data_IF_882709416125
#
_entry.id   IF_882709416125
#
_cell.length_a   1.000
_cell.length_b   1.000
_cell.length_c   1.000
_cell.angle_alpha   90.00
_cell.angle_beta   90.00
_cell.angle_gamma   90.00
#
_symmetry.space_group_name_H-M   'P 1'
#
loop_
_entity.id
_entity.type
_entity.pdbx_description
1 polymer ?
#
# COMPACT_ATOMS: atom_id res chain seq x y z
N UNK A 1 -45.33 -116.83 86.00
CA UNK A 1 -45.47 -116.02 85.21
C UNK A 1 -44.47 -114.74 85.15
N UNK A 2 -44.02 -114.62 86.12
CA UNK A 2 -43.31 -113.31 86.31
C UNK A 2 -41.39 -113.33 85.87
N UNK A 3 -41.41 -115.09 86.10
CA UNK A 3 -39.72 -115.22 85.52
C UNK A 3 -39.42 -115.54 84.16
N UNK A 4 -40.71 -116.06 83.65
CA UNK A 4 -40.64 -116.59 82.17
C UNK A 4 -40.64 -115.33 81.61
N UNK A 5 -41.43 -114.03 82.00
CA UNK A 5 -41.11 -113.31 81.34
C UNK A 5 -39.61 -112.01 81.78
N UNK A 6 -39.50 -112.31 82.84
CA UNK A 6 -37.89 -111.32 82.58
C UNK A 6 -37.01 -112.78 81.82
N UNK A 7 -36.59 -113.88 81.69
CA UNK A 7 -35.79 -114.40 81.08
C UNK A 7 -35.94 -114.30 79.61
N UNK A 8 -37.67 -114.15 79.01
CA UNK A 8 -37.31 -113.37 77.92
C UNK A 8 -36.98 -112.09 77.29
N UNK A 9 -37.18 -111.53 78.52
CA UNK A 9 -36.81 -109.97 78.45
C UNK A 9 -35.30 -109.74 77.98
N UNK A 10 -34.80 -110.50 79.02
CA UNK A 10 -33.20 -110.55 79.30
C UNK A 10 -32.55 -111.45 77.66
N UNK A 11 -33.32 -112.03 77.37
CA UNK A 11 -33.14 -113.20 75.77
C UNK A 11 -33.11 -111.59 74.77
N UNK A 12 -33.86 -111.19 75.23
CA UNK A 12 -34.12 -110.08 73.73
C UNK A 12 -32.96 -109.03 73.78
N UNK A 13 -32.90 -108.53 75.30
CA UNK A 13 -31.79 -107.55 75.36
C UNK A 13 -30.81 -107.91 75.05
N UNK A 14 -29.96 -109.40 75.47
CA UNK A 14 -28.91 -109.92 74.86
C UNK A 14 -28.85 -109.95 73.27
N UNK A 15 -30.29 -110.08 72.76
CA UNK A 15 -30.10 -109.82 70.93
C UNK A 15 -30.28 -109.15 70.47
N UNK A 16 -30.70 -107.86 71.00
CA UNK A 16 -30.74 -106.61 70.86
C UNK A 16 -29.34 -105.94 71.06
N UNK A 17 -28.59 -106.20 71.90
CA UNK A 17 -27.02 -106.07 72.27
C UNK A 17 -26.05 -106.61 71.13
N UNK A 18 -26.28 -108.07 70.60
CA UNK A 18 -25.39 -108.37 69.26
C UNK A 18 -25.85 -107.71 68.09
N UNK A 19 -27.30 -107.42 68.17
CA UNK A 19 -27.44 -106.96 67.00
C UNK A 19 -26.88 -105.23 66.87
N UNK A 20 -26.59 -104.64 68.04
CA UNK A 20 -26.21 -103.29 67.82
C UNK A 20 -23.95 -103.14 68.18
N UNK A 21 -23.95 -104.33 68.59
CA UNK A 21 -22.83 -104.64 68.50
C UNK A 21 -22.02 -104.96 67.03
N UNK A 22 -22.88 -105.62 66.10
CA UNK A 22 -23.03 -105.75 64.73
C UNK A 22 -23.12 -105.09 64.15
N UNK A 23 -24.07 -103.95 63.94
CA UNK A 23 -24.48 -102.81 63.28
C UNK A 23 -23.26 -101.76 63.76
N UNK A 24 -22.68 -101.63 64.90
CA UNK A 24 -21.32 -100.78 65.00
C UNK A 24 -20.18 -100.70 65.02
N UNK A 25 -20.28 -102.10 64.52
CA UNK A 25 -18.76 -102.76 63.46
C UNK A 25 -18.69 -103.14 62.19
N UNK A 26 -20.40 -103.08 61.83
CA UNK A 26 -20.06 -102.18 60.38
C UNK A 26 -20.37 -100.92 60.02
N UNK A 27 -20.81 -99.80 60.86
CA UNK A 27 -20.79 -98.67 60.81
C UNK A 27 -19.45 -98.20 60.82
N UNK A 28 -18.51 -98.85 61.59
CA UNK A 28 -16.95 -98.53 61.58
C UNK A 28 -16.02 -99.13 60.55
N UNK A 29 -16.61 -100.06 59.77
CA UNK A 29 -16.08 -100.69 58.66
C UNK A 29 -16.63 -99.50 57.61
N UNK A 30 -17.84 -99.24 57.63
CA UNK A 30 -17.63 -98.07 56.53
C UNK A 30 -17.38 -97.08 56.75
N UNK A 31 -17.24 -96.46 57.80
CA UNK A 31 -16.77 -95.16 57.88
C UNK A 31 -15.18 -95.24 57.48
N UNK A 32 -14.18 -95.99 57.99
CA UNK A 32 -12.85 -96.41 57.19
C UNK A 32 -12.83 -96.81 56.30
N UNK A 33 -13.84 -97.04 55.31
CA UNK A 33 -14.15 -97.33 53.74
C UNK A 33 -14.12 -95.98 53.28
N UNK A 34 -14.87 -95.03 53.86
CA UNK A 34 -15.28 -93.58 53.59
C UNK A 34 -14.30 -92.64 53.61
N UNK A 35 -13.23 -92.71 54.70
CA UNK A 35 -12.19 -91.71 55.37
C UNK A 35 -10.66 -92.22 54.12
N UNK A 36 -10.84 -93.64 53.17
CA UNK A 36 -9.99 -94.37 52.27
C UNK A 36 -10.25 -93.56 50.79
N UNK A 37 -11.79 -93.34 51.05
CA UNK A 37 -12.17 -92.72 49.70
C UNK A 37 -12.46 -91.18 49.29
N UNK A 38 -12.18 -90.53 50.93
CA UNK A 38 -11.96 -89.24 50.69
C UNK A 38 -10.42 -89.02 50.35
N UNK A 39 -9.26 -89.67 51.17
CA UNK A 39 -8.18 -89.49 50.87
C UNK A 39 -8.01 -89.42 49.20
N UNK A 40 -7.75 -90.89 48.65
CA UNK A 40 -8.07 -91.09 47.33
C UNK A 40 -8.83 -90.05 46.29
N UNK A 41 -9.87 -89.68 47.08
CA UNK A 41 -10.20 -88.54 46.17
C UNK A 41 -9.29 -86.96 46.50
N UNK A 42 -8.86 -86.79 47.49
CA UNK A 42 -8.07 -85.48 47.61
C UNK A 42 -6.68 -86.22 46.73
N UNK A 43 -6.14 -87.45 46.60
CA UNK A 43 -4.42 -87.32 45.96
C UNK A 43 -5.31 -87.39 44.49
N UNK A 44 -6.53 -87.64 43.87
CA UNK A 44 -6.59 -87.79 42.49
C UNK A 44 -7.01 -86.38 41.75
N UNK A 45 -7.90 -85.13 42.74
CA UNK A 45 -7.90 -84.11 42.40
C UNK A 45 -6.47 -83.37 42.35
N UNK A 46 -5.43 -83.62 43.28
CA UNK A 46 -4.57 -83.12 43.35
C UNK A 46 -3.32 -83.68 42.15
N UNK A 47 -3.61 -84.77 41.42
CA UNK A 47 -3.11 -84.68 40.20
C UNK A 47 -3.07 -84.38 39.29
N UNK A 48 -5.05 -84.26 39.02
CA UNK A 48 -5.53 -83.65 38.28
C UNK A 48 -5.44 -81.94 37.69
N UNK A 49 -5.21 -81.36 39.41
CA UNK A 49 -4.47 -79.94 38.88
C UNK A 49 -2.86 -79.77 38.50
N UNK A 50 -2.34 -80.41 38.88
CA UNK A 50 -1.02 -80.62 38.15
C UNK A 50 -0.71 -81.04 36.80
N UNK A 51 -1.58 -81.90 36.67
CA UNK A 51 -1.81 -82.38 34.91
C UNK A 51 -2.37 -81.08 34.26
N UNK A 52 -3.66 -80.08 34.42
CA UNK A 52 -3.67 -79.05 34.04
C UNK A 52 -3.14 -77.56 33.88
N UNK A 53 -1.91 -77.97 35.22
CA UNK A 53 -1.51 -77.01 35.14
C UNK A 53 0.01 -77.20 34.10
N UNK A 54 0.35 -78.66 33.75
CA UNK A 54 1.29 -78.87 32.68
C UNK A 54 0.77 -78.74 31.75
N UNK A 55 -0.37 -78.95 31.39
CA UNK A 55 -0.96 -78.52 29.95
C UNK A 55 -1.17 -77.27 29.79
N UNK A 56 -1.20 -76.33 30.57
CA UNK A 56 -1.37 -74.83 30.08
C UNK A 56 -0.21 -74.76 29.99
N UNK A 57 0.94 -75.17 30.58
CA UNK A 57 2.47 -74.34 30.00
C UNK A 57 2.86 -75.01 28.74
N UNK A 58 2.38 -76.08 28.37
CA UNK A 58 2.42 -76.70 27.11
C UNK A 58 1.95 -75.63 26.10
N UNK A 59 0.46 -75.58 26.42
CA UNK A 59 0.01 -74.81 25.23
C UNK A 59 0.00 -73.18 25.29
N UNK A 60 0.99 -72.22 25.83
CA UNK A 60 1.41 -70.79 25.80
C UNK A 60 2.95 -71.51 25.47
N UNK A 61 3.98 -72.50 25.69
CA UNK A 61 4.93 -72.80 24.56
C UNK A 61 4.48 -72.78 23.39
N UNK A 62 3.33 -73.78 22.82
CA UNK A 62 3.37 -73.81 21.86
C UNK A 62 2.62 -72.48 20.69
N UNK A 63 2.14 -71.88 21.46
CA UNK A 63 2.22 -70.72 21.34
C UNK A 63 3.36 -69.38 20.78
N UNK A 64 4.18 -69.68 21.72
CA UNK A 64 5.56 -68.66 21.45
C UNK A 64 6.03 -69.75 20.54
N UNK A 65 6.40 -70.69 20.39
CA UNK A 65 6.78 -71.36 19.18
C UNK A 65 6.14 -70.97 17.72
N UNK A 66 5.29 -71.24 17.55
CA UNK A 66 4.01 -70.76 16.45
C UNK A 66 4.65 -69.20 15.90
N UNK A 67 4.73 -68.18 16.73
CA UNK A 67 5.17 -66.83 16.34
C UNK A 67 6.42 -66.95 16.46
N UNK A 68 7.20 -67.67 16.88
CA UNK A 68 8.80 -67.41 16.63
C UNK A 68 8.96 -68.20 14.68
N UNK A 69 8.19 -69.92 14.43
CA UNK A 69 8.40 -69.76 13.71
C UNK A 69 8.04 -69.42 12.35
N UNK A 70 7.00 -68.27 12.47
CA UNK A 70 6.05 -67.82 11.62
C UNK A 70 7.22 -66.47 11.34
N UNK A 71 8.28 -65.69 12.57
CA UNK A 71 8.82 -64.70 12.09
C UNK A 71 10.08 -65.63 11.18
N UNK A 72 10.56 -66.50 11.62
CA UNK A 72 11.68 -67.54 10.75
C UNK A 72 11.39 -67.67 9.31
N UNK A 73 9.73 -68.17 9.07
CA UNK A 73 9.48 -68.18 7.98
C UNK A 73 9.36 -67.05 7.24
N UNK A 74 8.91 -66.08 7.47
CA UNK A 74 8.60 -64.72 6.56
C UNK A 74 10.18 -64.15 6.84
N UNK A 75 11.41 -64.48 6.96
CA UNK A 75 13.05 -64.21 7.17
C UNK A 75 13.60 -64.97 6.14
N UNK A 76 13.30 -66.37 5.59
CA UNK A 76 13.81 -67.20 5.03
C UNK A 76 13.26 -66.61 3.47
N UNK A 77 11.68 -66.47 3.18
CA UNK A 77 11.06 -65.99 1.98
C UNK A 77 11.63 -64.99 1.29
N UNK A 78 13.18 -63.98 1.45
CA UNK A 78 13.07 -62.60 1.01
C UNK A 78 14.40 -62.91 0.67
N UNK A 79 14.92 -63.80 -0.28
CA UNK A 79 16.44 -63.38 -1.13
C UNK A 79 16.54 -62.07 -1.74
N UNK A 80 18.02 -61.28 -0.71
CA UNK A 80 18.09 -60.07 -1.43
C UNK A 80 17.86 -59.83 -3.21
N UNK A 81 17.37 -58.86 -3.55
CA UNK A 81 17.96 -58.33 -4.68
C UNK A 81 19.48 -58.07 -5.04
N UNK A 82 20.32 -58.37 -5.38
CA UNK A 82 21.33 -58.25 -6.26
C UNK A 82 21.07 -57.24 -7.08
N UNK A 83 21.61 -55.63 -6.89
CA UNK A 83 21.87 -54.65 -7.86
C UNK A 83 20.89 -53.40 -7.89
N UNK A 84 19.42 -53.13 -6.87
CA UNK A 84 19.03 -52.33 -7.14
C UNK A 84 19.61 -51.08 -6.56
N UNK A 85 20.47 -50.97 -5.65
CA UNK A 85 21.72 -50.08 -4.62
C UNK A 85 22.18 -49.04 -5.86
N UNK A 86 22.63 -49.46 -7.14
CA UNK A 86 23.12 -48.27 -7.80
C UNK A 86 21.91 -47.66 -8.52
N UNK A 87 20.65 -48.13 -9.17
CA UNK A 87 19.68 -47.59 -9.29
C UNK A 87 18.92 -46.55 -8.75
N UNK A 88 18.89 -46.83 -7.29
CA UNK A 88 18.32 -46.09 -6.59
C UNK A 88 19.20 -44.87 -6.13
N UNK A 89 20.20 -45.15 -6.12
CA UNK A 89 21.40 -44.13 -5.80
C UNK A 89 21.45 -42.96 -7.08
N UNK A 90 21.30 -43.10 -7.65
CA UNK A 90 21.10 -42.73 -9.31
C UNK A 90 20.05 -41.75 -9.37
N UNK A 91 18.59 -42.37 -8.93
CA UNK A 91 17.32 -41.47 -8.61
C UNK A 91 17.26 -40.64 -8.12
N UNK A 92 18.34 -40.84 -6.12
CA UNK A 92 18.48 -40.28 -5.26
C UNK A 92 19.16 -38.81 -6.00
N UNK A 93 19.96 -38.93 -6.87
CA UNK A 93 21.24 -38.23 -7.01
C UNK A 93 20.34 -36.75 -8.41
N UNK A 94 19.83 -37.44 -8.92
CA UNK A 94 18.91 -37.20 -9.54
C UNK A 94 17.80 -35.86 -8.91
N UNK A 95 17.20 -36.53 -8.03
CA UNK A 95 16.06 -35.59 -6.83
C UNK A 95 16.77 -34.53 -6.69
N UNK A 96 18.34 -35.06 -6.05
CA UNK A 96 18.98 -34.37 -5.30
C UNK A 96 19.32 -33.12 -6.20
N UNK A 97 19.81 -32.99 -7.88
CA UNK A 97 19.97 -31.67 -8.68
C UNK A 97 18.98 -31.28 -8.64
N UNK A 98 17.83 -31.66 -8.99
CA UNK A 98 16.11 -31.34 -9.53
C UNK A 98 15.51 -30.09 -8.46
N UNK A 99 15.97 -30.42 -6.59
CA UNK A 99 15.82 -29.95 -5.66
C UNK A 99 16.73 -28.61 -5.84
N UNK A 100 17.86 -28.69 -6.36
CA UNK A 100 18.73 -27.49 -6.00
C UNK A 100 18.38 -26.59 -7.45
N UNK A 101 17.89 -27.30 -8.35
CA UNK A 101 17.41 -26.02 -9.43
C UNK A 101 16.58 -25.84 -9.08
N UNK A 102 15.17 -26.25 -8.19
CA UNK A 102 14.07 -25.32 -7.92
C UNK A 102 14.45 -24.26 -6.57
N UNK A 103 15.32 -25.08 -5.88
CA UNK A 103 15.65 -23.99 -4.96
C UNK A 103 16.17 -22.39 -5.14
N UNK A 104 17.15 -22.68 -6.34
CA UNK A 104 17.62 -21.26 -7.06
C UNK A 104 16.79 -21.11 -7.76
N UNK A 105 15.58 -21.38 -8.26
CA UNK A 105 14.70 -20.45 -9.12
C UNK A 105 13.38 -19.67 -7.98
N UNK A 106 13.37 -20.65 -6.80
CA UNK A 106 12.67 -19.77 -6.10
C UNK A 106 13.80 -18.11 -4.97
N UNK A 107 14.58 -19.17 -5.05
CA UNK A 107 15.52 -17.74 -4.99
C UNK A 107 15.37 -16.62 -5.67
N UNK A 108 15.62 -17.22 -6.81
CA UNK A 108 15.78 -16.33 -8.23
C UNK A 108 14.48 -14.82 -8.51
N UNK A 109 13.33 -15.49 -8.12
CA UNK A 109 11.86 -15.20 -8.09
C UNK A 109 11.55 -14.25 -6.77
N UNK A 110 12.02 -14.70 -5.71
CA UNK A 110 11.89 -13.78 -4.46
C UNK A 110 12.56 -12.95 -4.10
N UNK A 111 14.03 -12.62 -5.13
CA UNK A 111 14.91 -11.88 -5.42
C UNK A 111 14.34 -10.54 -6.52
N UNK A 112 13.56 -11.31 -7.66
CA UNK A 112 12.65 -10.35 -8.31
C UNK A 112 11.39 -9.76 -7.47
N UNK A 113 10.83 -10.54 -6.75
CA UNK A 113 9.70 -10.04 -6.18
C UNK A 113 10.26 -8.88 -4.94
N UNK A 114 10.74 -8.98 -4.17
CA UNK A 114 11.96 -8.05 -3.51
C UNK A 114 11.92 -6.50 -4.22
N UNK A 115 13.28 -6.73 -5.45
CA UNK A 115 13.22 -6.01 -6.44
C UNK A 115 11.96 -4.88 -7.02
N UNK A 116 11.02 -5.64 -7.58
CA UNK A 116 9.42 -4.95 -7.74
C UNK A 116 8.62 -4.18 -6.97
N UNK A 117 8.97 -4.99 -5.70
CA UNK A 117 8.58 -4.64 -4.09
C UNK A 117 9.24 -3.07 -4.01
N UNK A 118 10.64 -3.32 -3.93
CA UNK A 118 11.55 -1.60 -3.69
C UNK A 118 10.95 -1.03 -4.87
N UNK A 119 10.58 -0.62 -6.42
CA UNK A 119 10.45 -0.03 -7.33
C UNK A 119 8.81 0.26 -6.96
N UNK A 120 8.07 -0.42 -6.43
CA UNK A 120 6.50 0.08 -6.51
C UNK A 120 6.60 1.01 -5.19
N UNK A 121 7.17 0.57 -4.19
CA UNK A 121 7.29 1.71 -3.02
C UNK A 121 8.19 3.18 -3.37
N UNK A 122 9.25 3.03 -4.42
CA UNK A 122 9.56 4.28 -5.19
C UNK A 122 8.22 5.23 -5.89
N UNK A 123 7.73 4.23 -6.25
CA UNK A 123 6.67 4.67 -7.71
C UNK A 123 5.92 5.77 -6.33
N UNK A 124 5.18 4.28 -5.30
CA UNK A 124 4.27 5.22 -4.78
C UNK A 124 4.41 6.43 -4.01
N UNK A 125 6.10 6.55 -3.33
CA UNK A 125 6.37 7.42 -2.94
C UNK A 125 6.59 9.04 -3.68
N UNK A 126 6.87 8.84 -5.25
CA UNK A 126 6.73 9.71 -6.20
C UNK A 126 5.05 9.94 -6.53
N UNK A 127 4.52 9.44 -6.62
CA UNK A 127 2.87 9.29 -6.75
C UNK A 127 2.69 10.07 -5.70
N UNK A 128 2.66 10.07 -4.59
CA UNK A 128 2.90 10.88 -3.15
C UNK A 128 3.09 12.16 -3.50
N UNK A 129 4.16 12.32 -3.54
CA UNK A 129 5.03 13.61 -3.92
C UNK A 129 4.41 14.77 -4.83
N UNK A 130 4.14 14.24 -6.16
CA UNK A 130 3.14 14.96 -7.47
C UNK A 130 1.86 15.09 -6.89
N UNK A 131 1.25 14.23 -5.54
CA UNK A 131 -0.27 14.75 -5.48
C UNK A 131 0.25 15.41 -4.49
N UNK A 132 1.00 16.00 -3.84
CA UNK A 132 0.87 16.92 -2.14
C UNK A 132 1.10 18.07 -3.23
N UNK A 133 1.97 18.36 -4.30
CA UNK A 133 2.44 19.23 -5.18
C UNK A 133 1.29 19.70 -5.71
N UNK A 134 0.06 19.08 -6.41
CA UNK A 134 -0.73 19.18 -6.86
C UNK A 134 -1.95 19.96 -5.78
N UNK A 135 -2.08 19.43 -4.82
CA UNK A 135 -2.87 20.05 -3.71
C UNK A 135 -2.44 21.19 -3.25
N UNK A 136 -1.07 21.34 -2.84
CA UNK A 136 -0.86 23.20 -2.69
C UNK A 136 -0.80 23.86 -3.84
N UNK A 137 -1.09 23.23 -4.80
CA UNK A 137 -1.28 24.36 -6.05
C UNK A 137 -3.05 24.95 -6.16
N UNK A 138 -3.87 24.07 -6.03
CA UNK A 138 -5.13 23.90 -6.16
C UNK A 138 -5.13 24.69 -4.68
N UNK A 139 -4.51 24.82 -3.60
CA UNK A 139 -5.01 25.43 -2.04
C UNK A 139 -4.36 26.84 -2.42
N UNK A 140 -3.50 27.11 -3.64
CA UNK A 140 -3.16 28.67 -3.56
C UNK A 140 -4.55 29.18 -4.47
N UNK A 141 -4.71 28.56 -5.59
CA UNK A 141 -6.14 29.12 -6.44
C UNK A 141 -6.98 29.34 -5.91
N UNK A 142 -7.42 28.41 -4.88
CA UNK A 142 -9.11 28.45 -3.62
C UNK A 142 -8.58 29.41 -3.10
N UNK A 143 -7.38 29.99 -2.28
CA UNK A 143 -6.67 31.03 -1.80
C UNK A 143 -7.06 32.30 -2.42
N UNK A 144 -6.44 32.34 -4.09
CA UNK A 144 -7.14 33.84 -4.60
C UNK A 144 -8.51 33.65 -5.00
N UNK A 145 -9.04 32.42 -5.55
CA UNK A 145 -10.31 32.70 -5.51
C UNK A 145 -11.24 33.52 -4.60
N UNK A 146 -11.01 32.88 -3.21
CA UNK A 146 -11.64 32.91 -1.94
C UNK A 146 -11.53 34.68 -1.68
N UNK A 147 -10.16 35.27 -1.92
CA UNK A 147 -10.17 36.95 -1.88
C UNK A 147 -10.30 37.62 -3.01
N UNK A 148 -10.55 37.06 -4.09
CA UNK A 148 -11.59 37.79 -4.94
C UNK A 148 -12.73 37.72 -4.51
N UNK A 149 -13.19 36.93 -4.11
CA UNK A 149 -14.58 36.62 -3.48
C UNK A 149 -14.92 37.71 -2.44
N UNK A 150 -13.96 37.77 -1.61
CA UNK A 150 -14.06 39.00 -0.78
C UNK A 150 -13.27 39.81 -1.17
N UNK A 151 -13.03 40.07 -1.86
CA UNK A 151 -12.75 41.97 -2.78
C UNK A 151 -13.65 42.59 -3.59
N UNK A 152 -14.61 41.27 -4.18
CA UNK A 152 -15.75 41.49 -5.50
C UNK A 152 -16.43 40.35 -5.70
N UNK A 153 -17.90 40.30 -4.96
CA UNK A 153 -18.50 39.58 -5.28
C UNK A 153 -18.95 39.22 -6.53
N UNK A 154 -19.44 40.27 -7.47
CA UNK A 154 -19.55 40.63 -8.99
C UNK A 154 -18.64 40.05 -9.92
N UNK A 155 -17.59 40.49 -9.99
CA UNK A 155 -16.15 39.50 -10.45
C UNK A 155 -15.95 38.02 -10.56
N UNK A 156 -16.27 37.61 -8.56
CA UNK A 156 -15.83 36.17 -8.71
C UNK A 156 -17.44 35.12 -9.30
N UNK A 157 -18.77 35.65 -9.46
CA UNK A 157 -19.89 35.43 -9.72
C UNK A 157 -19.59 35.25 -11.44
N UNK A 158 -18.67 36.23 -12.34
CA UNK A 158 -18.63 36.36 -13.75
C UNK A 158 -17.41 35.38 -13.77
N UNK A 159 -16.97 35.13 -12.86
CA UNK A 159 -15.79 34.38 -13.21
C UNK A 159 -16.15 32.57 -13.04
N UNK A 160 -16.93 32.38 -12.20
CA UNK A 160 -17.94 30.82 -11.85
C UNK A 160 -18.74 31.10 -13.39
N UNK A 161 -19.58 31.82 -13.85
CA UNK A 161 -20.35 31.92 -14.93
C UNK A 161 -19.33 31.51 -16.25
N UNK A 162 -18.19 32.35 -16.49
CA UNK A 162 -17.12 32.48 -17.49
C UNK A 162 -16.74 30.75 -17.24
N UNK A 163 -16.68 30.02 -16.56
CA UNK A 163 -15.72 28.63 -16.78
C UNK A 163 -16.63 27.57 -17.03
N UNK A 164 -18.11 27.88 -16.57
CA UNK A 164 -19.13 26.93 -17.06
C UNK A 164 -19.79 27.16 -18.50
N UNK A 165 -19.22 28.36 -18.89
CA UNK A 165 -19.87 28.68 -20.32
C UNK A 165 -18.80 29.06 -21.41
N UNK A 166 -17.50 28.29 -20.89
CA UNK A 166 -16.38 29.08 -22.13
C UNK A 166 -16.64 28.53 -23.78
N UNK A 167 -17.59 27.38 -23.93
CA UNK A 167 -18.35 27.07 -24.90
C UNK A 167 -18.71 27.90 -25.93
N UNK A 168 -18.92 29.32 -24.92
CA UNK A 168 -19.71 30.46 -26.08
C UNK A 168 -18.65 31.08 -27.14
N UNK A 169 -17.07 31.26 -26.43
CA UNK A 169 -16.82 32.06 -27.21
C UNK A 169 -16.01 31.15 -28.30
N UNK A 170 -15.54 31.90 -29.10
CA UNK A 170 -14.61 31.60 -30.32
C UNK A 170 -13.24 31.51 -30.21
N UNK A 171 -12.61 32.75 -29.34
CA UNK A 171 -11.47 32.99 -28.41
C UNK A 171 -11.35 32.66 -27.07
N UNK A 172 -10.29 32.93 -26.69
CA UNK A 172 -10.45 32.33 -25.21
C UNK A 172 -10.07 33.89 -24.48
N UNK A 173 -11.07 33.60 -23.27
CA UNK A 173 -11.57 35.05 -22.78
C UNK A 173 -10.51 34.72 -21.25
N UNK A 174 -9.85 35.40 -20.77
CA UNK A 174 -8.87 35.14 -19.74
C UNK A 174 -9.63 35.49 -19.05
N UNK A 175 -8.81 34.93 -17.54
CA UNK A 175 -9.88 34.89 -16.29
C UNK A 175 -9.41 37.03 -15.71
N UNK A 176 -9.87 37.40 -14.02
CA UNK A 176 -9.76 38.79 -14.17
C UNK A 176 -7.95 38.62 -13.93
N UNK A 177 -7.44 40.09 -14.04
CA UNK A 177 -5.74 39.99 -14.27
C UNK A 177 -5.32 39.71 -12.41
N UNK A 178 -6.11 39.66 -11.53
CA UNK A 178 -5.26 39.35 -10.66
C UNK A 178 -5.03 37.67 -10.73
N UNK A 179 -6.29 37.27 -11.32
CA UNK A 179 -5.67 35.60 -11.04
C UNK A 179 -4.63 35.61 -12.42
N UNK A 180 -4.91 35.39 -13.15
CA UNK A 180 -3.78 35.52 -14.48
C UNK A 180 -2.21 35.94 -14.39
N UNK A 181 -2.64 37.09 -13.65
CA UNK A 181 -0.82 37.47 -13.09
C UNK A 181 -0.24 37.15 -12.13
N UNK A 182 0.73 37.29 -12.45
CA UNK A 182 2.12 37.06 -11.29
C UNK A 182 2.81 37.62 -11.06
N UNK A 183 3.84 38.25 -9.84
CA UNK A 183 5.05 38.81 -9.00
C UNK A 183 6.08 37.87 -8.87
N UNK A 184 6.72 38.75 -9.82
CA UNK A 184 8.48 37.70 -9.93
C UNK A 184 9.45 37.36 -8.28
N UNK A 185 8.93 38.93 -8.02
CA UNK A 185 9.25 38.62 -6.49
C UNK A 185 8.12 39.88 -5.37
N UNK A 186 8.41 39.56 -4.37
CA UNK A 186 7.10 39.83 -3.83
C UNK A 186 7.44 41.01 -3.11
N UNK A 187 8.93 41.35 -3.08
CA UNK A 187 9.01 42.71 -2.77
C UNK A 187 7.99 43.58 -3.65
N UNK A 188 8.00 43.59 -4.76
CA UNK A 188 7.74 44.85 -5.61
C UNK A 188 5.69 44.72 -5.40
N UNK A 189 5.35 43.60 -4.92
CA UNK A 189 3.98 43.02 -5.17
C UNK A 189 3.28 44.70 -5.12
N UNK A 190 3.09 45.13 -3.99
CA UNK A 190 2.12 46.47 -3.39
C UNK A 190 2.53 47.68 -4.33
N UNK A 191 4.21 47.77 -4.93
CA UNK A 191 4.21 49.04 -5.86
C UNK A 191 3.59 48.72 -6.83
N UNK A 192 3.31 47.58 -7.34
CA UNK A 192 2.93 46.81 -8.84
C UNK A 192 0.90 47.16 -8.76
N UNK A 193 0.76 46.48 -7.99
CA UNK A 193 -0.70 46.51 -7.46
C UNK A 193 -1.36 48.02 -7.90
N UNK A 194 -0.38 49.17 -6.69
CA UNK A 194 -0.57 50.20 -6.82
C UNK A 194 -0.39 51.05 -8.13
N UNK A 195 0.03 50.74 -9.39
CA UNK A 195 0.24 51.15 -10.23
C UNK A 195 -1.24 50.46 -10.73
N UNK A 196 -0.72 49.36 -11.20
CA UNK A 196 -2.34 48.91 -11.97
C UNK A 196 -3.44 48.80 -11.59
N UNK A 197 -3.92 49.12 -10.30
CA UNK A 197 -4.89 49.82 -9.76
C UNK A 197 -5.99 48.49 -9.28
N UNK A 198 -6.70 48.49 -8.04
CA UNK A 198 -7.70 47.22 -8.24
C UNK A 198 -8.93 47.33 -9.38
N UNK A 199 -9.16 47.86 -10.02
CA UNK A 199 -10.08 48.28 -10.69
C UNK A 199 -9.55 47.28 -12.17
N UNK A 200 -8.68 47.61 -12.91
CA UNK A 200 -7.59 46.94 -13.69
C UNK A 200 -7.09 45.45 -12.71
N UNK A 201 -6.90 44.85 -11.82
CA UNK A 201 -7.30 43.82 -11.62
C UNK A 201 -8.01 43.27 -11.29
N UNK A 202 -9.13 43.44 -11.44
CA UNK A 202 -10.46 42.59 -11.60
C UNK A 202 -11.18 42.90 -12.76
N UNK A 203 -10.34 43.17 -13.98
CA UNK A 203 -10.90 43.31 -14.94
C UNK A 203 -10.40 41.90 -15.98
N UNK A 204 -11.51 41.04 -16.48
CA UNK A 204 -11.02 40.38 -17.53
C UNK A 204 -10.61 40.74 -18.78
N UNK A 205 -10.31 40.36 -19.74
CA UNK A 205 -9.35 40.15 -20.84
C UNK A 205 -9.96 39.09 -21.97
N UNK A 206 -10.44 40.00 -22.82
CA UNK A 206 -10.90 38.84 -24.27
C UNK A 206 -9.93 39.45 -25.39
N UNK A 207 -9.82 38.21 -26.12
CA UNK A 207 -8.75 38.17 -27.58
C UNK A 207 -9.62 38.84 -28.60
N UNK A 208 -11.22 38.73 -28.62
CA UNK A 208 -11.58 38.84 -29.36
C UNK A 208 -12.73 40.06 -29.41
N UNK A 209 -13.50 41.30 -30.21
CA UNK A 209 -14.13 42.51 -30.17
C UNK A 209 -15.26 41.32 -29.51
N UNK A 210 -15.96 40.55 -30.58
CA UNK A 210 -16.97 40.07 -30.46
C UNK A 210 -17.02 38.60 -29.34
N UNK A 211 -16.11 38.28 -28.77
CA UNK A 211 -16.38 37.17 -27.33
C UNK A 211 -16.47 38.49 -26.14
N UNK A 212 -15.56 40.11 -25.97
CA UNK A 212 -16.07 41.26 -25.98
C UNK A 212 -17.36 41.47 -25.65
N UNK A 213 -18.00 41.54 -26.65
CA UNK A 213 -19.35 41.94 -26.76
C UNK A 213 -20.38 40.64 -26.33
N UNK A 214 -19.93 39.59 -26.80
CA UNK A 214 -20.29 38.13 -25.81
C UNK A 214 -20.75 38.41 -24.33
N UNK A 215 -19.48 38.44 -23.48
CA UNK A 215 -19.22 38.17 -22.50
C UNK A 215 -20.12 39.20 -21.78
N UNK A 216 -19.66 41.07 -22.17
CA UNK A 216 -20.44 42.09 -21.79
C UNK A 216 -22.15 41.77 -21.84
N UNK A 217 -22.55 41.10 -22.60
CA UNK A 217 -23.70 41.23 -22.99
C UNK A 217 -24.34 39.92 -21.77
N UNK A 218 -24.40 39.15 -21.83
CA UNK A 218 -24.21 38.07 -21.14
C UNK A 218 -24.64 38.18 -19.09
N UNK A 219 -22.80 38.67 -19.12
CA UNK A 219 -22.85 39.09 -17.71
C UNK A 219 -23.06 40.50 -17.44
N UNK A 220 -22.57 41.70 -17.94
CA UNK A 220 -23.16 42.92 -17.56
C UNK A 220 -24.84 43.26 -17.95
N UNK A 221 -25.36 43.01 -19.03
CA UNK A 221 -26.67 43.37 -19.49
C UNK A 221 -27.57 41.91 -18.45
N UNK A 222 -27.18 40.96 -19.14
CA UNK A 222 -28.46 40.39 -18.94
C UNK A 222 -28.33 39.53 -17.07
N UNK A 223 -26.91 39.67 -16.61
CA UNK A 223 -26.93 39.12 -14.93
C UNK A 223 -26.46 39.96 -14.20
N UNK A 224 -26.50 41.75 -14.70
CA UNK A 224 -26.56 42.65 -13.76
C UNK A 224 -25.23 42.55 -12.68
N UNK A 225 -24.14 41.87 -13.43
CA UNK A 225 -22.88 42.21 -12.54
C UNK A 225 -21.86 43.50 -12.62
N UNK A 226 -21.31 43.63 -12.41
CA UNK A 226 -20.80 44.72 -12.09
C UNK A 226 -19.16 44.70 -12.49
N UNK A 227 -19.26 44.74 -13.96
CA UNK A 227 -17.61 43.88 -14.24
C UNK A 227 -16.80 44.49 -15.40
N UNK A 228 -15.58 45.05 -14.90
CA UNK A 228 -14.67 45.25 -16.43
C UNK A 228 -14.51 44.41 -16.90
N UNK A 229 -14.85 44.19 -18.62
CA UNK A 229 -13.99 43.40 -18.94
C UNK A 229 -13.29 44.18 -20.32
N UNK A 230 -12.11 44.25 -20.74
CA UNK A 230 -11.41 45.11 -22.00
C UNK A 230 -11.12 44.13 -23.00
N UNK A 231 -11.03 44.50 -24.74
CA UNK A 231 -10.34 43.66 -25.59
C UNK A 231 -9.10 44.72 -25.97
N UNK A 232 -7.91 43.92 -26.41
CA UNK A 232 -6.93 44.39 -26.25
C UNK A 232 -6.19 43.64 -28.16
N UNK A 233 -6.61 44.74 -29.02
CA UNK A 233 -5.59 44.35 -30.57
C UNK A 233 -4.33 44.17 -30.49
N UNK A 234 -3.42 45.09 -30.11
CA UNK A 234 -2.22 45.15 -30.49
C UNK A 234 -1.43 44.15 -29.52
N UNK A 235 -0.29 43.82 -30.29
CA UNK A 235 0.64 42.99 -29.82
C UNK A 235 1.41 43.63 -28.90
N UNK A 236 2.03 42.73 -28.04
CA UNK A 236 2.80 42.87 -26.73
C UNK A 236 4.27 43.74 -27.61
N UNK A 237 4.53 43.21 -28.41
CA UNK A 237 5.93 43.57 -28.68
C UNK A 237 5.64 45.17 -29.51
N UNK A 238 4.60 45.58 -29.77
CA UNK A 238 3.96 47.27 -30.62
C UNK A 238 4.26 47.77 -29.32
N UNK A 239 4.80 47.57 -28.02
CA UNK A 239 4.61 48.47 -26.74
C UNK A 239 6.39 48.48 -26.66
N UNK A 240 6.65 49.72 -26.93
CA UNK A 240 7.99 50.45 -26.77
C UNK A 240 7.94 50.97 -25.34
N UNK A 241 9.81 50.52 -24.65
CA UNK A 241 9.47 51.33 -23.49
C UNK A 241 10.07 52.51 -23.94
N UNK A 242 10.34 54.09 -22.90
CA UNK A 242 10.34 55.42 -23.00
C UNK A 242 12.07 55.56 -23.25
N UNK A 243 13.08 54.58 -22.68
CA UNK A 243 14.30 54.64 -22.57
C UNK A 243 14.95 53.14 -22.47
N UNK A 244 16.27 53.60 -22.75
CA UNK A 244 16.62 51.84 -22.40
C UNK A 244 16.80 51.90 -20.82
N UNK A 245 16.94 50.03 -20.64
CA UNK A 245 17.09 49.71 -19.41
C UNK A 245 18.67 50.10 -19.22
N UNK A 246 20.21 50.52 -19.45
CA UNK A 246 20.87 51.01 -18.94
C UNK A 246 20.58 52.58 -18.33
N UNK A 247 20.19 53.30 -19.42
CA UNK A 247 19.69 54.37 -18.77
C UNK A 247 18.77 54.64 -17.55
N UNK A 248 17.57 53.49 -16.95
CA UNK A 248 17.41 53.53 -15.95
C UNK A 248 17.63 52.54 -14.74
N UNK A 249 18.81 52.21 -14.75
CA UNK A 249 19.97 51.51 -13.75
C UNK A 249 21.24 52.84 -13.58
N UNK A 250 21.12 53.99 -14.59
CA UNK A 250 22.12 54.62 -13.88
C UNK A 250 21.12 55.90 -13.41
N UNK A 251 19.74 55.79 -13.23
CA UNK A 251 18.85 56.83 -12.65
C UNK A 251 19.15 56.13 -11.04
N UNK A 252 19.04 54.92 -11.03
CA UNK A 252 18.43 54.27 -9.79
C UNK A 252 17.63 53.02 -9.84
N UNK A 253 16.87 52.98 -11.43
CA UNK A 253 15.86 52.03 -11.31
C UNK A 253 16.25 50.78 -11.16
N UNK A 254 15.30 49.72 -10.77
CA UNK A 254 15.74 48.16 -11.20
C UNK A 254 15.20 47.58 -12.04
N UNK A 255 14.45 48.18 -12.88
CA UNK A 255 13.88 48.21 -13.87
C UNK A 255 12.50 48.93 -14.26
N UNK A 256 11.75 48.07 -15.37
CA UNK A 256 10.06 48.76 -15.67
C UNK A 256 9.47 47.71 -15.13
N UNK A 257 7.86 48.18 -14.70
CA UNK A 257 6.84 47.06 -13.64
C UNK A 257 6.42 45.66 -14.81
N UNK A 258 6.60 46.42 -16.40
CA UNK A 258 6.30 45.05 -17.35
C UNK A 258 7.74 43.97 -16.92
N UNK A 259 8.89 43.93 -16.29
CA UNK A 259 10.09 43.52 -16.38
C UNK A 259 9.56 42.37 -14.90
N UNK A 260 8.17 42.61 -14.12
CA UNK A 260 8.52 41.97 -12.55
C UNK A 260 7.25 41.34 -12.82
N UNK A 261 6.11 41.81 -13.45
CA UNK A 261 4.79 40.60 -14.32
C UNK A 261 5.44 39.52 -15.02
N UNK A 262 4.41 38.38 -14.63
CA UNK A 262 4.19 37.34 -15.50
C UNK A 262 2.77 37.25 -15.52
N UNK A 263 2.44 37.02 -16.64
CA UNK A 263 1.19 37.09 -17.40
C UNK A 263 1.38 36.35 -18.61
N UNK A 264 0.01 35.86 -19.35
CA UNK A 264 -0.18 35.45 -20.88
C UNK A 264 -0.17 36.49 -21.44
N UNK A 265 0.57 36.59 -22.90
CA UNK A 265 1.08 37.53 -23.80
C UNK A 265 -0.29 38.88 -23.54
N UNK A 266 -1.57 37.75 -24.03
CA UNK A 266 -2.65 38.70 -24.20
C UNK A 266 -2.99 39.64 -22.51
N UNK A 267 -2.57 39.59 -21.85
CA UNK A 267 -2.87 40.13 -20.30
C UNK A 267 -1.76 41.06 -20.02
N UNK A 268 -0.65 41.09 -20.73
CA UNK A 268 0.17 41.87 -20.35
C UNK A 268 0.13 42.89 -21.65
N UNK A 269 -0.46 42.73 -22.79
CA UNK A 269 -0.63 43.66 -23.73
C UNK A 269 -1.45 44.56 -23.28
N UNK A 270 -2.87 44.10 -22.58
CA UNK A 270 -4.24 44.80 -21.94
C UNK A 270 -3.30 45.85 -20.83
N UNK A 271 -2.60 45.54 -20.32
CA UNK A 271 -2.04 46.18 -18.88
C UNK A 271 -1.11 47.29 -19.58
N UNK A 272 -0.30 47.09 -20.85
CA UNK A 272 0.40 48.12 -21.24
C UNK A 272 -0.27 48.79 -22.11
N UNK A 273 -1.65 48.51 -22.91
CA UNK A 273 -2.67 49.89 -23.13
C UNK A 273 -3.44 50.43 -22.34
N UNK A 274 -3.44 49.90 -21.10
CA UNK A 274 -4.62 50.28 -19.90
C UNK A 274 -3.92 51.23 -19.13
N UNK A 275 -3.06 50.88 -18.60
CA UNK A 275 -2.27 51.34 -17.19
C UNK A 275 -0.29 51.71 -17.74
N UNK A 276 -0.38 51.56 -18.70
CA UNK A 276 1.15 51.95 -19.99
C UNK A 276 2.53 51.00 -18.46
N UNK A 277 2.12 50.11 -18.39
CA UNK A 277 2.97 49.41 -17.50
C UNK A 277 4.68 48.90 -18.10
N UNK A 278 4.90 49.49 -19.43
CA UNK A 278 6.12 48.83 -20.00
C UNK A 278 6.28 51.04 -20.13
N UNK A 279 5.78 51.90 -19.27
CA UNK A 279 6.54 52.97 -19.41
C UNK A 279 6.71 53.17 -18.07
N UNK A 280 6.40 53.12 -17.25
CA UNK A 280 6.88 53.10 -15.68
C UNK A 280 8.01 52.64 -15.00
N UNK A 281 9.04 52.82 -14.63
CA UNK A 281 10.17 52.85 -13.91
C UNK A 281 9.82 51.94 -12.88
N UNK A 282 10.23 51.55 -11.95
CA UNK A 282 10.50 51.09 -10.66
C UNK A 282 11.35 50.50 -10.01
N UNK A 283 11.57 51.00 -9.05
CA UNK A 283 13.06 51.22 -7.60
C UNK A 283 12.40 51.05 -6.08
N UNK A 284 13.02 49.82 -5.51
CA UNK A 284 12.64 49.69 -4.12
C UNK A 284 13.80 50.26 -3.26
N UNK A 285 15.14 51.13 -4.14
CA UNK A 285 15.50 52.29 -3.27
C UNK A 285 15.26 53.66 -3.68
N UNK A 286 16.11 54.24 -3.27
CA UNK A 286 15.88 55.98 -3.48
C UNK A 286 16.73 56.03 -5.18
N UNK A 287 15.98 56.96 -6.01
CA UNK A 287 16.16 57.47 -7.47
C UNK A 287 16.99 58.99 -6.91
N UNK A 288 17.44 59.52 -8.70
CA UNK A 288 17.64 60.63 -8.65
C UNK A 288 16.83 61.55 -9.23
N UNK A 289 15.37 62.12 -8.28
CA UNK A 289 14.48 62.46 -8.34
C UNK A 289 14.81 63.95 -9.20
N UNK A 290 15.72 64.58 -8.89
CA UNK A 290 15.99 65.56 -9.05
C UNK A 290 15.88 65.89 -10.78
N UNK A 291 16.95 64.98 -11.21
CA UNK A 291 17.14 64.81 -12.88
C UNK A 291 16.43 64.19 -13.59
N UNK A 292 15.52 63.23 -13.01
CA UNK A 292 14.29 62.95 -13.75
C UNK A 292 12.88 63.77 -13.91
N UNK A 293 12.70 64.76 -12.82
CA UNK A 293 12.01 65.91 -12.64
C UNK A 293 12.50 66.71 -14.06
N UNK A 294 13.45 67.34 -13.82
CA UNK A 294 13.99 68.34 -14.96
C UNK A 294 14.00 67.60 -16.62
N UNK A 295 14.50 66.25 -16.80
CA UNK A 295 14.85 65.85 -17.74
C UNK A 295 13.35 65.51 -18.43
N UNK A 296 12.63 65.39 -17.46
CA UNK A 296 10.75 64.86 -17.49
C UNK A 296 10.86 63.64 -18.33
N UNK A 297 11.87 62.61 -18.06
CA UNK A 297 12.02 61.19 -18.58
C UNK A 297 10.84 60.53 -18.85
N UNK A 298 9.92 60.52 -17.41
CA UNK A 298 8.97 59.51 -17.56
C UNK A 298 8.08 60.61 -17.09
N UNK A 299 6.60 59.90 -17.69
CA UNK A 299 5.45 60.66 -16.97
C UNK A 299 4.87 59.81 -15.58
N UNK A 300 5.44 58.68 -15.02
CA UNK A 300 5.39 58.12 -13.62
C UNK A 300 6.11 57.59 -13.36
N UNK A 301 6.60 56.93 -12.12
CA UNK A 301 7.62 56.50 -11.86
C UNK A 301 7.43 56.13 -10.02
N UNK A 302 8.17 54.95 -9.81
CA UNK A 302 7.91 54.43 -7.93
C UNK A 302 9.36 54.46 -7.79
N UNK A 303 9.70 55.08 -6.82
CA UNK A 303 10.54 54.66 -6.07
C UNK A 303 10.46 55.12 -4.71
N UNK A 304 10.97 54.48 -3.28
CA UNK A 304 11.09 54.35 -2.18
C UNK A 304 9.55 54.31 -1.64
N UNK A 305 8.66 53.58 -1.61
CA UNK A 305 7.21 52.77 -1.97
C UNK A 305 6.55 54.33 -2.23
N UNK A 306 6.83 55.25 -2.88
CA UNK A 306 6.45 56.53 -3.44
C UNK A 306 5.71 56.58 -4.62
N UNK A 307 4.93 56.86 -5.20
CA UNK A 307 4.25 57.27 -6.67
C UNK A 307 4.86 58.42 -6.65
N UNK A 308 5.31 58.89 -7.93
CA UNK A 308 5.46 60.35 -7.99
C UNK A 308 4.84 60.25 -9.67
N UNK A 309 4.15 61.14 -9.90
CA UNK A 309 3.48 61.37 -11.14
C UNK A 309 3.90 62.95 -11.93
N UNK A 310 4.33 63.03 -12.64
CA UNK A 310 5.30 64.19 -13.29
C UNK A 310 3.77 65.15 -14.42
N UNK A 311 3.22 65.49 -14.13
CA UNK A 311 2.19 66.27 -15.38
C UNK A 311 2.41 67.70 -16.01
N UNK A 312 2.66 68.21 -16.84
CA UNK A 312 2.90 69.31 -18.15
C UNK A 312 1.55 69.99 -17.56
N UNK A 313 1.26 71.02 -17.10
CA UNK A 313 0.43 72.15 -17.01
C UNK A 313 0.27 72.38 -18.98
N UNK A 314 -0.67 72.61 -18.51
CA UNK A 314 -1.81 73.16 -20.45
C UNK A 314 -1.61 74.16 -20.36
N UNK A 315 -1.70 75.23 -19.20
CA UNK A 315 -1.89 76.38 -19.75
C UNK A 315 -0.35 77.61 -19.03
N UNK A 316 0.16 78.24 -19.95
CA UNK A 316 0.79 79.45 -19.19
C UNK A 316 2.61 78.65 -18.69
N UNK A 317 3.47 79.53 -18.52
CA UNK A 317 5.12 78.71 -18.27
C UNK A 317 5.09 77.35 -17.98
N UNK A 318 5.43 76.26 -18.70
CA UNK A 318 5.43 74.81 -19.06
C UNK A 318 6.05 74.07 -17.86
N UNK A 319 5.70 74.73 -16.78
CA UNK A 319 6.65 74.00 -15.45
C UNK A 319 6.03 72.64 -15.13
N UNK A 320 7.01 72.08 -14.99
CA UNK A 320 6.20 70.37 -14.27
C UNK A 320 6.12 70.22 -13.40
N UNK A 321 4.47 69.78 -12.76
CA UNK A 321 4.21 69.54 -11.64
C UNK A 321 4.06 68.11 -11.03
N UNK A 322 5.09 68.09 -9.85
CA UNK A 322 4.96 66.86 -9.16
C UNK A 322 4.17 66.30 -8.30
N UNK A 323 3.56 65.45 -8.32
CA UNK A 323 2.35 65.61 -7.59
C UNK A 323 2.56 63.62 -6.98
N UNK A 324 2.82 63.66 -5.54
CA UNK A 324 3.36 62.37 -4.63
C UNK A 324 2.27 61.84 -4.12
N UNK A 325 2.01 60.10 -4.20
CA UNK A 325 1.17 59.28 -3.26
C UNK A 325 2.25 58.44 -3.13
N UNK A 326 1.48 57.73 -1.56
CA UNK A 326 2.04 57.10 -1.14
C UNK A 326 1.52 55.45 -1.22
N UNK A 327 2.59 54.73 -2.07
CA UNK A 327 1.75 53.15 -2.42
C UNK A 327 1.43 52.68 -0.53
N UNK A 328 0.28 52.35 -1.27
CA UNK A 328 -0.32 51.00 -0.25
C UNK A 328 0.50 50.23 0.30
N UNK A 329 0.62 49.86 2.13
CA UNK A 329 1.81 48.99 2.31
C UNK A 329 1.59 47.43 2.36
N UNK A 330 0.63 46.86 1.82
CA UNK A 330 0.18 45.89 1.30
C UNK A 330 -0.21 45.15 -0.08
N UNK A 331 -0.03 44.55 -0.81
CA UNK A 331 -0.86 44.03 -1.96
C UNK A 331 -1.45 42.99 -1.22
N UNK A 332 -2.57 43.31 -1.72
CA UNK A 332 -4.57 42.45 -1.48
C UNK A 332 -4.96 41.43 -2.69
N UNK A 333 -3.89 41.84 -4.10
CA UNK A 333 -4.76 40.89 -4.77
C UNK A 333 -3.71 40.61 -5.87
N UNK A 334 -2.42 40.77 -5.78
CA UNK A 334 -1.39 40.57 -6.67
C UNK A 334 -0.57 40.15 -5.86
N UNK A 335 -0.69 38.68 -4.84
CA UNK A 335 0.54 37.73 -3.78
C UNK A 335 0.81 36.98 -4.71
N UNK A 336 2.56 36.46 -4.70
CA UNK A 336 3.08 35.71 -5.52
C UNK A 336 1.90 34.40 -5.34
N UNK A 337 1.81 34.15 -6.95
CA UNK A 337 0.64 32.99 -7.25
C UNK A 337 0.42 33.01 -8.89
N UNK A 338 0.93 31.55 -9.30
CA UNK A 338 0.40 31.36 -10.55
C UNK A 338 0.66 31.85 -12.05
N UNK A 339 2.02 31.98 -12.53
CA UNK A 339 2.55 31.91 -13.89
C UNK A 339 2.08 31.01 -14.82
N UNK A 340 2.13 31.16 -15.91
CA UNK A 340 2.18 30.62 -17.06
C UNK A 340 2.67 28.93 -16.89
N UNK A 341 3.92 29.57 -15.91
CA UNK A 341 4.59 28.01 -15.57
C UNK A 341 4.35 26.72 -14.23
N UNK A 342 3.30 27.85 -13.62
CA UNK A 342 2.42 27.14 -12.53
C UNK A 342 1.35 26.25 -13.77
N UNK A 343 0.81 26.86 -14.17
CA UNK A 343 -0.09 26.33 -15.52
C UNK A 343 0.78 24.90 -16.12
N UNK A 344 1.96 25.21 -16.53
CA UNK A 344 2.50 23.94 -17.29
C UNK A 344 2.75 23.32 -16.21
N UNK A 345 3.19 23.18 -15.20
CA UNK A 345 4.15 22.55 -14.00
C UNK A 345 2.32 22.03 -13.43
N UNK A 346 1.31 22.08 -13.30
CA UNK A 346 0.11 20.90 -13.39
C UNK A 346 -0.59 20.73 -14.29
N UNK A 347 -0.29 20.96 -15.59
CA UNK A 347 -0.18 20.08 -16.74
C UNK A 347 0.65 18.65 -16.85
N UNK A 348 1.76 19.48 -16.28
CA UNK A 348 3.23 17.88 -16.44
C UNK A 348 2.52 17.76 -14.93
N UNK A 349 2.40 17.95 -14.03
CA UNK A 349 2.63 16.66 -12.56
C UNK A 349 1.17 16.12 -12.60
N UNK A 350 0.39 16.43 -13.71
CA UNK A 350 -1.04 15.79 -13.91
C UNK A 350 -0.63 14.70 -14.92
N UNK A 351 -0.08 14.35 -16.07
CA UNK A 351 0.97 13.79 -17.26
C UNK A 351 2.09 12.91 -16.62
N UNK A 352 2.20 13.39 -15.56
CA UNK A 352 2.92 12.43 -14.90
C UNK A 352 2.66 11.68 -13.86
N UNK A 353 1.66 12.09 -12.95
CA UNK A 353 0.99 10.89 -12.39
C UNK A 353 0.27 9.80 -13.01
N UNK A 354 -0.38 10.12 -14.58
CA UNK A 354 -0.45 8.91 -15.63
C UNK A 354 0.15 8.20 -15.96
N UNK A 355 1.19 8.70 -16.31
CA UNK A 355 2.39 7.45 -16.56
C UNK A 355 3.03 7.02 -15.05
N UNK A 356 3.13 7.32 -13.72
CA UNK A 356 3.38 6.89 -12.75
C UNK A 356 2.03 5.73 -11.70
N UNK A 357 1.06 5.97 -12.83
CA UNK A 357 0.30 5.02 -12.39
C UNK A 357 0.06 3.49 -13.48
N UNK A 358 0.44 4.31 -14.42
CA UNK A 358 0.32 2.91 -15.47
C UNK A 358 1.76 2.00 -15.09
N UNK A 359 2.83 3.16 -14.39
CA UNK A 359 3.77 2.00 -14.19
C UNK A 359 3.77 1.09 -12.97
N UNK A 360 2.93 1.67 -11.91
CA UNK A 360 2.65 1.07 -10.74
C UNK A 360 1.69 -0.43 -11.00
N UNK A 361 0.54 -0.13 -12.31
CA UNK A 361 0.17 -1.29 -12.40
C UNK A 361 1.00 -2.61 -13.25
N UNK A 362 1.43 -1.72 -14.06
CA UNK A 362 2.04 -3.06 -14.66
C UNK A 362 3.58 -3.30 -13.73
N UNK A 363 3.93 -2.94 -12.92
CA UNK A 363 4.51 -3.49 -11.76
C UNK A 363 3.72 -4.67 -10.45
N UNK A 364 2.62 -4.03 -10.31
CA UNK A 364 1.62 -5.18 -9.95
C UNK A 364 1.40 -6.24 -10.50
N UNK A 365 1.18 -5.93 -12.23
CA UNK A 365 0.63 -7.08 -12.70
C UNK A 365 1.86 -8.06 -12.97
N UNK A 366 3.21 -7.52 -12.67
CA UNK A 366 4.24 -8.25 -12.90
C UNK A 366 4.59 -8.93 -11.47
N UNK A 367 4.27 -8.68 -10.63
CA UNK A 367 4.43 -9.36 -9.25
C UNK A 367 3.15 -10.08 -8.88
N UNK A 368 1.95 -9.91 -9.10
CA UNK A 368 0.95 -11.07 -9.55
C UNK A 368 1.46 -12.49 -10.17
N UNK A 369 1.74 -11.79 -11.45
CA UNK A 369 2.63 -13.65 -12.69
C UNK A 369 3.96 -14.15 -11.56
N UNK A 370 5.07 -13.46 -11.17
CA UNK A 370 5.83 -13.91 -9.91
C UNK A 370 5.27 -14.48 -8.92
N UNK A 371 4.44 -14.33 -8.21
CA UNK A 371 3.54 -14.96 -7.29
C UNK A 371 2.96 -15.93 -7.30
N UNK A 372 2.53 -16.21 -8.48
CA UNK A 372 2.01 -17.43 -9.23
C UNK A 372 2.95 -18.70 -9.50
N UNK A 373 4.00 -18.16 -10.08
CA UNK A 373 5.34 -19.18 -10.71
C UNK A 373 5.98 -18.93 -9.24
N UNK A 374 5.90 -18.88 -8.37
CA UNK A 374 6.99 -19.05 -6.81
C UNK A 374 6.11 -19.99 -6.74
N UNK A 375 4.24 -19.91 -5.98
CA UNK A 375 4.08 -20.92 -5.66
C UNK A 375 4.07 -22.01 -6.44
N UNK A 376 3.68 -22.05 -7.70
CA UNK A 376 4.34 -23.49 -8.85
C UNK A 376 5.54 -24.54 -8.30
N UNK A 377 6.55 -23.46 -8.31
CA UNK A 377 7.44 -24.06 -8.05
C UNK A 377 8.09 -24.52 -6.40
N UNK A 378 7.54 -24.04 -5.37
CA UNK A 378 7.18 -24.34 -4.34
C UNK A 378 6.07 -25.59 -4.28
N UNK A 379 5.50 -25.91 -5.12
CA UNK A 379 4.34 -27.01 -5.29
C UNK A 379 5.04 -28.11 -5.54
N UNK A 380 5.98 -28.01 -6.31
CA UNK A 380 6.95 -28.95 -7.25
C UNK A 380 8.14 -28.91 -6.48
N UNK A 381 8.40 -28.34 -5.46
CA UNK A 381 10.07 -28.59 -4.68
C UNK A 381 9.02 -29.28 -2.91
N UNK A 382 8.42 -29.26 -2.74
CA UNK A 382 7.42 -30.19 -2.14
C UNK A 382 6.70 -31.87 -2.37
N UNK A 383 6.91 -31.93 -4.13
CA UNK A 383 6.67 -32.89 -4.39
C UNK A 383 7.69 -33.76 -4.47
N UNK A 384 9.25 -33.15 -4.59
CA UNK A 384 9.80 -33.55 -4.78
C UNK A 384 10.75 -34.38 -3.26
N UNK A 385 10.81 -33.39 -2.23
CA UNK A 385 10.57 -33.37 -0.54
C UNK A 385 10.24 -34.71 -0.21
N UNK A 386 8.38 -34.75 -0.71
CA UNK A 386 7.86 -36.04 -0.23
C UNK A 386 8.26 -37.49 -1.00
N UNK A 387 8.86 -37.39 -2.26
CA UNK A 387 9.54 -38.57 -3.16
C UNK A 387 10.97 -39.12 -2.83
N UNK A 388 11.27 -37.99 -2.21
CA UNK A 388 13.06 -38.20 -1.90
C UNK A 388 12.96 -38.90 -0.51
N UNK A 389 11.75 -38.34 0.42
CA UNK A 389 11.38 -38.86 1.84
C UNK A 389 10.89 -40.66 1.70
N UNK A 390 9.88 -40.67 0.85
CA UNK A 390 9.79 -42.09 0.06
C UNK A 390 10.78 -42.82 0.06
N UNK A 391 11.78 -42.69 -0.99
CA UNK A 391 12.94 -43.53 -1.40
C UNK A 391 13.96 -43.56 -0.39
N UNK A 392 14.13 -42.52 0.76
CA UNK A 392 14.79 -42.59 1.86
C UNK A 392 14.03 -43.84 2.84
N UNK A 393 12.64 -43.65 3.03
CA UNK A 393 12.27 -44.93 4.07
C UNK A 393 12.61 -46.61 3.70
N UNK A 394 12.66 -46.51 1.54
CA UNK A 394 12.66 -47.61 1.10
C UNK A 394 13.94 -48.26 1.15
N UNK A 395 14.88 -46.86 1.13
CA UNK A 395 16.43 -47.44 1.42
C UNK A 395 16.51 -47.54 3.08
N UNK A 396 16.22 -47.36 3.51
CA UNK A 396 16.42 -47.65 5.25
C UNK A 396 16.06 -49.25 5.20
N UNK A 397 14.51 -49.48 5.07
CA UNK A 397 13.57 -50.62 5.10
C UNK A 397 15.15 -51.74 4.40
N UNK A 398 15.63 -51.61 3.07
CA UNK A 398 16.32 -52.50 2.35
C UNK A 398 17.16 -53.04 3.18
N UNK A 399 18.01 -51.92 3.24
CA UNK A 399 19.23 -51.83 4.28
C UNK A 399 19.05 -52.45 5.96
N UNK A 400 18.44 -52.33 6.29
CA UNK A 400 17.65 -53.08 7.99
C UNK A 400 17.34 -54.76 7.01
N UNK A 401 16.97 -55.22 6.07
CA UNK A 401 16.43 -56.71 5.96
C UNK A 401 17.80 -56.92 5.12
N UNK A 402 18.99 -56.54 4.87
CA UNK A 402 20.38 -56.71 4.51
C UNK A 402 20.87 -57.17 5.36
N UNK A 403 20.75 -56.30 6.63
CA UNK A 403 21.91 -56.21 7.35
C UNK A 403 21.45 -57.30 8.52
N UNK A 404 20.83 -57.87 8.55
CA UNK A 404 19.65 -58.56 9.32
C UNK A 404 19.88 -60.01 8.33
N UNK A 405 20.13 -60.22 7.71
CA UNK A 405 20.47 -61.34 6.62
C UNK A 405 21.97 -61.47 6.73
N UNK A 406 22.55 -60.15 6.51
CA UNK A 406 24.17 -60.65 6.65
C UNK A 406 24.85 -61.30 8.02
N UNK A 407 23.99 -61.02 8.92
CA UNK A 407 23.83 -61.81 10.63
C UNK A 407 23.78 -62.65 11.06
N UNK A 408 22.03 -63.65 10.08
CA UNK A 408 22.02 -64.63 10.01
C UNK A 408 22.75 -65.84 8.95
N UNK A 409 23.46 -65.47 8.61
CA UNK A 409 25.16 -66.30 7.96
C UNK A 409 26.43 -66.52 8.77
#
# INVERSE_FOLDING_TARGET
ELETRIAQSDGNRRQIQDELATADREARQQTARFERFETTQRDLTAELDDIKKRAQRRRENIARLRTEIADLEAAHDLEPPDDGSRELAQVGAELNQEKLKMTNEIIQLQDEQKALTRTGRQLSSEMTRSDSQLRDLDNVELQRRETLRRFNEDTFRALEWLEQNRKLFKQHVFSPVCLEASVRDARYANLIETVVGASTLRTFVAQSEEDYHTFTREVNDRQRLRVDIVCFRRALDSFQAPQPRDTLQRLGFDGYVLDFIEAPQAVLAALCGRDKIHEIPLALGRVDSDRIEQQQLFREYIADGTRFTISRGRYGTRAATVVTSRVRPNARLLSAGESDEVRATRSRLHAELDKLRDQLAASEAKMKKLSVREQKVRDGHRAIEAREEELRLERQRVSKLTAAWEREK
#
